data_IF_852622719046
#
_entry.id   IF_852622719046
#
_cell.length_a   1.000
_cell.length_b   1.000
_cell.length_c   1.000
_cell.angle_alpha   90.00
_cell.angle_beta   90.00
_cell.angle_gamma   90.00
#
_symmetry.space_group_name_H-M   'P 1'
#
loop_
_entity.id
_entity.type
_entity.pdbx_description
1 polymer ?
#
# COMPACT_ATOMS: atom_id res chain seq x y z
N UNK A 1 7.95 -0.44 14.51
CA UNK A 1 6.63 -0.94 13.34
C UNK A 1 5.80 -0.13 13.28
N UNK A 2 5.42 -0.17 11.89
CA UNK A 2 4.21 1.15 11.86
C UNK A 2 3.21 -0.11 11.14
N UNK A 3 2.16 0.25 10.87
CA UNK A 3 0.96 -0.87 9.94
C UNK A 3 -0.03 0.28 9.57
N UNK A 4 0.23 0.34 7.68
CA UNK A 4 -0.68 1.53 7.44
C UNK A 4 -1.70 0.69 6.30
N UNK A 5 -3.12 1.23 6.85
CA UNK A 5 -3.58 0.31 5.64
C UNK A 5 -4.54 1.44 4.70
N UNK A 6 -4.39 1.12 3.34
CA UNK A 6 -5.20 2.06 2.44
C UNK A 6 -5.70 1.72 1.49
N UNK A 7 -6.76 2.38 1.12
CA UNK A 7 -8.02 1.83 0.10
C UNK A 7 -7.41 2.60 -1.24
N UNK A 8 -6.87 1.37 -1.92
CA UNK A 8 -6.48 1.08 -3.08
C UNK A 8 -7.51 1.11 -4.38
N UNK A 9 -8.18 2.00 -5.25
CA UNK A 9 -9.18 1.95 -6.09
C UNK A 9 -8.64 1.07 -7.29
N UNK A 10 -9.48 0.46 -8.40
CA UNK A 10 -8.48 0.18 -9.62
C UNK A 10 -8.09 -1.52 -9.53
N UNK A 11 -7.62 -1.97 -8.66
CA UNK A 11 -7.91 -3.14 -7.88
C UNK A 11 -8.66 -4.25 -8.78
N UNK A 12 -8.87 -4.65 -9.51
CA UNK A 12 -10.13 -5.40 -10.28
C UNK A 12 -9.59 -6.89 -10.51
N UNK A 13 -8.26 -7.14 -10.60
CA UNK A 13 -8.22 -8.19 -10.89
C UNK A 13 -6.74 -8.79 -10.21
N UNK A 14 -6.37 -10.21 -10.40
CA UNK A 14 -4.87 -10.71 -9.37
C UNK A 14 -3.89 -9.65 -10.21
N UNK A 15 -3.60 -9.55 -11.65
CA UNK A 15 -2.39 -8.55 -11.87
C UNK A 15 -2.63 -7.34 -11.12
N UNK A 16 -3.43 -6.51 -10.95
CA UNK A 16 -2.87 -5.55 -9.97
C UNK A 16 -2.77 -5.76 -8.58
N UNK A 17 -3.30 -6.63 -8.12
CA UNK A 17 -2.64 -7.08 -6.75
C UNK A 17 -1.03 -7.14 -6.76
N UNK A 18 -0.70 -7.64 -7.93
CA UNK A 18 0.70 -8.16 -8.18
C UNK A 18 1.52 -6.46 -8.38
N UNK A 19 0.70 -5.48 -9.35
CA UNK A 19 1.62 -4.47 -9.43
C UNK A 19 1.38 -3.35 -7.85
N UNK A 20 0.01 -3.44 -7.31
CA UNK A 20 0.24 -2.55 -6.01
C UNK A 20 1.40 -3.45 -5.28
N UNK A 21 1.67 -4.93 -4.90
CA UNK A 21 2.32 -5.02 -3.94
C UNK A 21 3.85 -5.13 -4.41
N UNK A 22 3.66 -4.95 -5.75
CA UNK A 22 5.67 -4.67 -6.12
C UNK A 22 5.56 -3.51 -5.87
N UNK A 23 4.21 -2.18 -6.11
CA UNK A 23 4.79 -0.67 -5.81
C UNK A 23 5.43 -0.58 -4.47
N UNK A 24 4.46 -0.97 -3.72
CA UNK A 24 4.58 -0.37 -2.28
C UNK A 24 5.81 -1.45 -1.82
N UNK A 25 6.47 -2.60 -2.39
CA UNK A 25 7.39 -2.86 -1.75
C UNK A 25 8.97 -2.64 -2.20
N UNK A 26 8.43 -1.52 -3.46
CA UNK A 26 9.60 -0.76 -3.84
C UNK A 26 9.97 0.86 -2.90
N UNK A 27 8.92 1.21 -1.74
CA UNK A 27 8.65 2.02 -1.35
C UNK A 27 10.36 1.80 0.02
N UNK A 28 11.56 2.98 0.50
CA UNK A 28 12.31 2.20 1.27
C UNK A 28 11.56 2.24 2.54
N UNK A 29 12.06 1.22 3.54
CA UNK A 29 11.22 0.79 5.18
C UNK A 29 10.37 0.05 5.42
N UNK A 30 10.07 -0.29 4.11
CA UNK A 30 9.08 -1.17 3.90
C UNK A 30 9.01 -2.62 3.83
N UNK A 31 8.63 -3.56 5.06
CA UNK A 31 9.24 -5.11 5.56
C UNK A 31 8.36 -6.01 4.80
N UNK A 32 7.01 -5.38 4.94
CA UNK A 32 5.96 -6.27 4.33
C UNK A 32 4.76 -6.20 4.14
N UNK A 33 3.91 -6.54 2.67
CA UNK A 33 2.59 -6.22 2.13
C UNK A 33 1.80 -7.29 2.02
N UNK A 34 1.06 -7.06 2.35
CA UNK A 34 -0.50 -7.23 2.57
C UNK A 34 -1.90 -6.94 1.18
N UNK A 35 -2.07 -7.63 0.20
CA UNK A 35 -3.48 -6.83 -0.40
C UNK A 35 -4.29 -7.56 -0.78
N UNK A 36 -5.56 -7.33 -0.02
CA UNK A 36 -6.77 -7.44 0.08
C UNK A 36 -7.52 -7.20 -1.50
N UNK A 37 -7.83 -8.29 -2.23
CA UNK A 37 -8.94 -7.64 -3.88
C UNK A 37 -10.14 -7.57 -3.52
N UNK A 38 -10.90 -8.12 -2.56
CA UNK A 38 -11.90 -8.44 -1.82
C UNK A 38 -12.64 -7.25 -1.59
N UNK A 39 -11.69 -6.54 -0.61
CA UNK A 39 -12.20 -5.25 -0.15
C UNK A 39 -11.12 -4.12 -0.66
N UNK A 40 -10.11 -4.20 -1.42
CA UNK A 40 -9.80 -2.99 -2.11
C UNK A 40 -8.72 -2.47 -1.34
N UNK A 41 -8.14 -3.24 -0.55
CA UNK A 41 -7.44 -2.80 0.40
C UNK A 41 -5.79 -3.09 0.65
N UNK A 42 -4.83 -2.45 1.05
CA UNK A 42 -3.15 -2.52 0.95
C UNK A 42 -2.98 -2.40 2.22
N UNK A 43 -2.49 -3.30 3.07
CA UNK A 43 -1.92 -3.19 4.74
C UNK A 43 0.00 -3.38 4.45
N UNK A 44 0.48 -2.18 4.82
CA UNK A 44 2.07 -2.14 5.06
C UNK A 44 2.33 -1.55 6.55
N UNK A 45 3.61 -2.78 6.35
CA UNK A 45 3.97 -3.26 7.88
C UNK A 45 5.75 -2.55 7.14
N UNK A 46 5.78 -1.64 8.18
CA UNK A 46 7.43 -1.05 8.09
C UNK A 46 7.65 -0.26 8.93
N UNK A 47 9.21 0.42 8.53
CA UNK A 47 9.65 1.60 9.13
C UNK A 47 9.69 2.69 8.42
N UNK A 48 8.51 3.49 8.42
CA UNK A 48 8.66 4.36 7.68
C UNK A 48 8.14 5.76 7.53
N UNK A 49 9.40 6.46 7.27
CA UNK A 49 9.47 7.72 7.90
C UNK A 49 8.68 9.22 7.18
N UNK A 50 8.14 8.56 6.21
CA UNK A 50 7.01 9.29 5.17
C UNK A 50 5.84 9.00 5.31
N UNK A 51 5.81 8.02 5.96
CA UNK A 51 4.58 7.12 6.63
C UNK A 51 3.76 6.88 5.02
N UNK A 52 2.60 6.99 5.12
CA UNK A 52 1.76 6.40 4.08
C UNK A 52 1.91 7.62 2.51
N UNK A 53 2.35 8.90 2.80
CA UNK A 53 2.53 9.19 1.41
C UNK A 53 3.23 8.74 0.56
N UNK A 54 4.89 8.38 1.10
CA UNK A 54 5.40 7.91 -0.41
C UNK A 54 4.36 6.39 -0.89
N UNK A 55 3.81 6.12 0.13
CA UNK A 55 3.27 4.83 -0.51
C UNK A 55 1.78 4.71 -1.23
N UNK A 56 1.30 6.21 -0.90
CA UNK A 56 0.43 6.72 -1.56
C UNK A 56 0.87 7.26 -3.48
N UNK A 57 1.90 8.01 -2.77
CA UNK A 57 2.57 8.39 -4.33
C UNK A 57 3.18 7.50 -5.40
N UNK A 58 3.62 6.04 -4.72
CA UNK A 58 4.25 5.16 -5.30
C UNK A 58 3.50 4.62 -6.54
N UNK A 59 1.50 4.44 -5.51
CA UNK A 59 0.66 3.55 -6.27
C UNK A 59 -0.12 4.72 -7.48
N UNK A 60 0.33 6.12 -6.96
CA UNK A 60 -0.62 7.12 -7.76
C UNK A 60 0.62 6.82 -9.23
N UNK A 61 1.63 6.82 -9.18
CA UNK A 61 2.70 6.41 -10.25
C UNK A 61 1.86 5.26 -10.92
N UNK A 62 1.80 4.23 -10.58
CA UNK A 62 1.28 3.42 -10.59
C UNK A 62 -0.25 3.16 -11.24
N UNK A 63 -1.04 3.91 -11.68
CA UNK A 63 -2.15 4.51 -11.98
C UNK A 63 -2.85 3.87 -11.20
N UNK A 64 -3.10 3.90 -9.45
CA UNK A 64 -3.95 3.24 -8.66
C UNK A 64 -4.35 3.82 -7.77
N UNK A 65 -5.06 5.05 -7.46
CA UNK A 65 -5.68 6.08 -6.71
C UNK A 65 -5.60 5.26 -5.40
N UNK A 66 -4.86 5.80 -4.14
CA UNK A 66 -5.19 5.26 -3.15
C UNK A 66 -5.39 6.63 -1.83
N UNK A 67 -5.71 6.13 -1.01
CA UNK A 67 -6.37 6.91 0.34
C UNK A 67 -5.77 6.36 1.64
N UNK A 68 -5.35 6.88 2.09
CA UNK A 68 -5.27 6.45 3.92
C UNK A 68 -6.07 6.22 4.83
N UNK A 69 -6.88 4.66 4.93
CA UNK A 69 -7.92 3.97 5.37
C UNK A 69 -7.27 3.83 6.88
N UNK A 70 -6.17 3.60 7.23
CA UNK A 70 -6.28 3.74 8.86
C UNK A 70 -4.45 3.52 9.50
N UNK A 71 -4.08 3.67 10.30
CA UNK A 71 -2.53 3.63 10.68
C UNK A 71 -2.41 3.13 12.18
N UNK A 72 -1.49 2.19 12.12
CA UNK A 72 -1.42 1.77 13.56
C UNK A 72 0.55 1.60 13.78
N UNK A 73 0.28 1.91 15.32
CA UNK A 73 2.08 1.84 15.45
C UNK A 73 2.07 0.69 16.71
N UNK A 74 2.99 0.12 16.42
CA UNK A 74 3.35 -0.86 17.19
C UNK A 74 5.06 -0.67 18.06
#
# INVERSE_FOLDING_TARGET
MNTVELDVQGMTCGSCVKHVTKALQSVPGVSQVEVDLAKGRARVVGEMDSGAQALIAALASEDYPAQLASTASD
#
